data_IF_625922336878
#
_entry.id   IF_625922336878
#
_cell.length_a   1.000
_cell.length_b   1.000
_cell.length_c   1.000
_cell.angle_alpha   90.00
_cell.angle_beta   90.00
_cell.angle_gamma   90.00
#
_symmetry.space_group_name_H-M   'P 1'
#
loop_
_entity.id
_entity.type
_entity.pdbx_description
1 polymer ?
#
# COMPACT_ATOMS: atom_id res chain seq x y z
N UNK A 1 38.73 -18.61 14.49
CA UNK A 1 37.25 -18.71 15.68
C UNK A 1 36.75 -16.89 15.13
N UNK A 2 35.42 -17.33 14.79
CA UNK A 2 34.79 -15.77 14.64
C UNK A 2 34.76 -15.35 15.72
N UNK A 3 33.91 -13.75 16.34
CA UNK A 3 33.72 -13.64 17.40
C UNK A 3 32.19 -13.80 17.52
N UNK A 4 31.24 -14.49 16.56
CA UNK A 4 30.22 -14.67 16.37
C UNK A 4 30.11 -16.25 17.56
N UNK A 5 30.91 -17.22 17.28
CA UNK A 5 31.42 -18.27 17.93
C UNK A 5 31.31 -18.89 19.36
N UNK A 6 31.91 -17.08 19.47
CA UNK A 6 32.37 -17.14 20.99
C UNK A 6 30.99 -16.55 22.26
N UNK A 7 30.29 -15.91 21.62
CA UNK A 7 29.09 -15.86 21.57
C UNK A 7 27.90 -16.69 21.99
N UNK A 8 27.61 -17.34 20.91
CA UNK A 8 26.62 -18.56 20.20
C UNK A 8 27.28 -19.70 20.30
N UNK A 9 27.64 -20.57 20.78
CA UNK A 9 27.93 -21.74 20.40
C UNK A 9 27.16 -22.46 19.71
N UNK A 10 27.50 -23.35 18.63
CA UNK A 10 26.83 -24.43 17.73
C UNK A 10 25.91 -25.43 18.84
N UNK A 11 24.72 -25.53 18.61
CA UNK A 11 24.05 -26.71 19.71
C UNK A 11 23.98 -27.75 18.93
N UNK A 12 24.74 -28.86 19.34
CA UNK A 12 25.12 -30.13 18.62
C UNK A 12 23.79 -31.18 19.22
N UNK A 13 23.07 -31.62 18.01
CA UNK A 13 22.33 -32.99 18.21
C UNK A 13 22.47 -33.76 18.32
N UNK A 14 22.51 -35.17 19.05
CA UNK A 14 22.60 -36.28 18.99
C UNK A 14 20.85 -36.71 17.91
N UNK A 15 21.63 -37.68 16.97
CA UNK A 15 20.56 -38.08 16.76
C UNK A 15 20.02 -40.04 17.55
N UNK A 16 19.56 -40.54 16.79
CA UNK A 16 19.00 -41.73 18.01
C UNK A 16 20.29 -42.81 17.45
N UNK A 17 20.29 -43.07 16.19
CA UNK A 17 21.84 -43.46 15.78
C UNK A 17 22.86 -43.48 16.05
N UNK A 18 23.77 -42.30 17.50
CA UNK A 18 24.52 -41.87 17.48
C UNK A 18 25.34 -40.92 17.30
N UNK A 19 25.31 -40.13 16.08
CA UNK A 19 25.70 -39.09 15.23
C UNK A 19 25.56 -38.13 15.76
N UNK A 20 26.16 -37.36 16.02
CA UNK A 20 26.24 -35.48 16.46
C UNK A 20 25.90 -34.81 15.13
N UNK A 21 24.97 -33.95 14.89
CA UNK A 21 25.04 -33.38 13.68
C UNK A 21 24.80 -31.52 14.66
N UNK A 22 25.66 -30.72 13.78
CA UNK A 22 25.39 -29.61 14.01
C UNK A 22 24.37 -28.90 13.56
N UNK A 23 23.39 -27.94 14.36
CA UNK A 23 22.17 -27.49 14.01
C UNK A 23 22.58 -26.25 13.49
N UNK A 24 22.12 -26.05 12.32
CA UNK A 24 22.50 -24.81 11.25
C UNK A 24 22.12 -23.88 12.28
N UNK A 25 23.00 -22.38 12.52
CA UNK A 25 23.07 -21.45 12.99
C UNK A 25 21.82 -20.72 12.72
N UNK A 26 21.14 -20.37 13.99
CA UNK A 26 20.37 -19.23 13.97
C UNK A 26 20.93 -17.91 13.68
N UNK A 27 19.99 -17.04 12.36
CA UNK A 27 20.51 -15.75 12.44
C UNK A 27 19.93 -14.52 13.08
N UNK A 28 18.59 -15.17 13.68
CA UNK A 28 17.76 -14.65 14.44
C UNK A 28 17.85 -13.35 15.67
N UNK A 29 19.37 -13.74 15.95
CA UNK A 29 20.00 -12.69 17.16
C UNK A 29 20.51 -11.44 16.18
N UNK A 30 20.70 -11.68 15.28
CA UNK A 30 21.60 -10.71 14.54
C UNK A 30 20.49 -10.26 13.62
N UNK A 31 19.85 -10.91 12.99
CA UNK A 31 18.58 -10.00 12.93
C UNK A 31 17.97 -9.28 13.93
N UNK A 32 17.50 -9.70 14.96
CA UNK A 32 16.68 -8.97 16.17
C UNK A 32 17.66 -7.87 16.45
N UNK A 33 19.01 -7.81 16.28
CA UNK A 33 19.94 -6.49 16.61
C UNK A 33 19.80 -5.57 15.68
N UNK A 34 19.82 -6.30 14.48
CA UNK A 34 19.54 -5.26 12.98
C UNK A 34 18.72 -4.62 13.09
N UNK A 35 17.23 -5.24 13.18
CA UNK A 35 15.60 -4.44 13.63
C UNK A 35 15.95 -3.70 15.08
N UNK A 36 16.42 -3.87 15.98
CA UNK A 36 16.56 -2.61 16.94
C UNK A 36 16.94 -1.49 16.98
N UNK A 37 18.10 -1.44 16.04
CA UNK A 37 19.48 -0.79 15.14
C UNK A 37 18.60 0.40 14.44
N UNK A 38 17.56 -0.23 13.85
CA UNK A 38 16.86 0.53 12.68
C UNK A 38 15.79 0.98 13.30
N UNK A 39 15.17 0.90 13.96
CA UNK A 39 13.83 0.94 14.93
C UNK A 39 14.68 2.45 15.25
N UNK A 40 15.38 2.24 16.16
CA UNK A 40 15.57 3.35 17.02
C UNK A 40 16.31 4.54 15.91
N UNK A 41 16.81 4.39 15.02
CA UNK A 41 17.70 5.28 13.94
C UNK A 41 16.21 5.82 13.13
N UNK A 42 15.65 4.52 13.28
CA UNK A 42 14.15 5.51 13.00
C UNK A 42 13.24 6.59 13.49
N UNK A 43 13.26 6.13 14.44
CA UNK A 43 12.50 6.86 16.08
C UNK A 43 13.31 8.03 15.44
N UNK A 44 14.64 7.84 15.78
CA UNK A 44 15.40 9.85 15.37
C UNK A 44 15.43 10.55 14.09
N UNK A 45 15.10 9.70 13.41
CA UNK A 45 15.10 10.54 11.96
C UNK A 45 13.97 10.61 11.33
N UNK A 46 12.80 10.06 12.32
CA UNK A 46 11.46 10.49 11.89
C UNK A 46 10.88 11.56 13.07
N UNK A 47 11.80 11.83 13.75
CA UNK A 47 11.88 13.06 14.85
C UNK A 47 10.19 12.65 15.92
N UNK A 48 10.05 10.88 16.33
CA UNK A 48 9.16 10.53 16.80
C UNK A 48 9.40 10.84 18.60
N UNK A 49 8.57 11.89 19.06
CA UNK A 49 8.25 12.32 20.35
C UNK A 49 7.26 11.45 21.22
N UNK A 50 8.09 10.34 21.70
CA UNK A 50 6.95 9.58 22.91
C UNK A 50 6.02 10.75 23.92
N UNK A 51 7.05 11.67 24.30
CA UNK A 51 6.10 12.29 25.29
C UNK A 51 5.50 13.32 24.85
N UNK A 52 5.34 13.98 23.02
CA UNK A 52 4.53 14.40 23.04
C UNK A 52 2.97 13.24 22.27
N UNK A 53 3.45 12.19 22.06
CA UNK A 53 2.22 11.22 21.45
C UNK A 53 1.64 10.95 23.23
N UNK A 54 2.15 10.90 24.78
CA UNK A 54 1.24 10.83 25.89
C UNK A 54 0.70 12.02 26.06
N UNK A 55 1.17 13.16 25.85
CA UNK A 55 0.45 14.31 26.17
C UNK A 55 -0.55 14.62 25.37
N UNK A 56 -0.79 14.23 23.75
CA UNK A 56 -2.10 14.60 22.96
C UNK A 56 -2.87 13.10 23.09
N UNK A 57 -2.57 12.17 23.91
CA UNK A 57 -3.55 11.10 24.02
C UNK A 57 -5.10 11.84 24.14
N UNK A 58 -5.03 12.78 25.19
CA UNK A 58 -6.43 13.64 26.19
C UNK A 58 -6.93 14.19 24.41
N UNK A 59 -6.04 14.55 23.63
CA UNK A 59 -7.04 15.37 22.47
C UNK A 59 -7.84 14.11 21.57
N UNK A 60 -7.02 12.98 21.51
CA UNK A 60 -8.17 11.72 21.06
C UNK A 60 -9.26 10.98 21.66
N UNK A 61 -9.12 11.65 23.29
CA UNK A 61 -10.25 11.22 24.14
C UNK A 61 -11.56 12.57 23.84
N UNK A 62 -11.11 13.35 23.39
CA UNK A 62 -11.84 14.88 23.12
C UNK A 62 -12.59 14.73 21.69
N UNK A 63 -12.08 14.17 20.53
CA UNK A 63 -12.39 14.39 19.66
C UNK A 63 -13.59 12.47 19.24
N UNK A 64 -13.41 11.97 20.43
CA UNK A 64 -14.24 10.81 20.78
C UNK A 64 -15.35 11.35 20.94
N UNK A 65 -15.10 12.21 22.42
CA UNK A 65 -16.31 12.49 22.93
C UNK A 65 -17.30 13.87 22.33
N UNK A 66 -16.95 14.60 20.94
CA UNK A 66 -17.25 15.60 20.32
C UNK A 66 -18.16 14.82 19.56
N UNK A 67 -18.10 13.19 19.13
CA UNK A 67 -18.43 12.33 18.13
C UNK A 67 -19.77 12.27 18.83
N UNK A 68 -20.22 11.98 19.90
CA UNK A 68 -21.04 11.79 20.73
C UNK A 68 -21.83 13.39 21.35
N UNK A 69 -23.04 12.94 21.03
CA UNK A 69 -24.08 13.04 20.28
C UNK A 69 -24.05 13.28 19.10
N UNK A 70 -23.95 12.28 18.07
CA UNK A 70 -23.68 12.77 16.53
C UNK A 70 -25.14 13.72 15.94
N UNK A 71 -24.65 14.38 15.08
CA UNK A 71 -25.53 16.36 14.90
C UNK A 71 -26.04 15.49 13.49
N UNK A 72 -27.52 14.78 14.35
CA UNK A 72 -28.30 14.72 13.19
C UNK A 72 -28.65 16.21 12.01
N UNK A 73 -28.91 17.18 12.43
CA UNK A 73 -29.62 18.10 12.07
C UNK A 73 -28.18 18.37 10.59
N UNK A 74 -26.95 17.93 10.74
CA UNK A 74 -26.37 17.51 9.30
C UNK A 74 -26.49 16.48 7.89
N UNK A 75 -27.23 15.51 8.61
CA UNK A 75 -27.14 14.49 7.75
C UNK A 75 -28.32 14.80 6.34
N UNK A 76 -29.08 15.65 6.23
CA UNK A 76 -29.57 16.54 5.04
C UNK A 76 -28.33 16.86 3.81
N UNK A 77 -26.82 17.23 4.64
CA UNK A 77 -26.01 17.45 4.05
C UNK A 77 -25.03 16.73 3.75
N UNK A 78 -25.04 15.55 4.51
CA UNK A 78 -24.00 14.21 3.40
C UNK A 78 -24.78 13.71 2.80
N UNK A 79 -25.95 13.31 1.91
CA UNK A 79 -26.75 12.58 1.25
C UNK A 79 -26.37 13.26 0.02
N UNK A 80 -26.03 14.38 -0.66
CA UNK A 80 -25.33 15.05 -1.45
C UNK A 80 -24.12 14.20 -2.19
N UNK A 81 -22.76 14.65 -1.48
CA UNK A 81 -21.27 13.92 -1.44
C UNK A 81 -21.52 12.66 -1.63
N UNK A 82 -23.02 11.78 -0.60
CA UNK A 82 -22.54 10.41 -0.78
C UNK A 82 -23.22 9.89 -1.92
N UNK A 83 -23.92 10.40 -2.54
CA UNK A 83 -24.62 9.63 -4.00
C UNK A 83 -23.29 9.91 -4.95
N UNK A 84 -23.02 11.56 -4.76
CA UNK A 84 -22.16 11.96 -5.61
C UNK A 84 -20.48 10.83 -5.85
N UNK A 85 -20.51 10.40 -4.65
CA UNK A 85 -19.28 9.50 -4.24
C UNK A 85 -19.78 8.00 -5.09
N UNK A 86 -20.56 7.53 -4.77
CA UNK A 86 -21.47 6.38 -5.37
C UNK A 86 -21.41 6.76 -6.96
N UNK A 87 -22.26 7.43 -7.44
CA UNK A 87 -22.15 8.17 -8.93
C UNK A 87 -20.50 8.04 -9.61
N UNK A 88 -19.34 8.87 -8.62
CA UNK A 88 -18.40 8.56 -9.58
C UNK A 88 -17.24 6.87 -9.52
N UNK A 89 -17.61 6.46 -8.27
CA UNK A 89 -17.37 5.15 -8.03
C UNK A 89 -17.73 4.32 -9.59
N UNK A 90 -18.94 4.24 -9.62
CA UNK A 90 -19.55 3.76 -10.78
C UNK A 90 -19.22 3.73 -11.92
N UNK A 91 -19.43 5.41 -12.17
CA UNK A 91 -19.25 5.89 -13.28
C UNK A 91 -17.55 5.78 -13.90
N UNK A 92 -16.57 6.14 -12.79
CA UNK A 92 -14.66 5.81 -12.89
C UNK A 92 -14.48 4.53 -13.33
N UNK A 93 -15.19 3.37 -12.45
CA UNK A 93 -14.99 2.17 -12.62
C UNK A 93 -15.90 1.47 -14.06
N UNK A 94 -16.60 1.95 -14.48
CA UNK A 94 -17.33 1.49 -15.43
C UNK A 94 -16.45 1.60 -16.81
N UNK A 95 -16.16 3.48 -16.56
CA UNK A 95 -15.01 4.02 -18.10
C UNK A 95 -13.46 3.14 -17.60
N UNK A 96 -13.07 3.17 -16.77
CA UNK A 96 -11.47 2.36 -16.09
C UNK A 96 -11.56 0.97 -17.08
N UNK A 97 -12.63 -0.01 -17.11
CA UNK A 97 -13.11 -1.14 -17.45
C UNK A 97 -13.20 -1.61 -18.58
N UNK A 98 -13.98 -0.41 -19.14
CA UNK A 98 -14.35 -0.72 -21.04
C UNK A 98 -12.83 -0.44 -21.89
N UNK A 99 -12.27 1.19 -21.03
CA UNK A 99 -11.04 1.17 -21.54
C UNK A 99 -9.68 0.56 -21.66
N UNK A 100 -9.75 -0.45 -20.45
CA UNK A 100 -8.37 -1.04 -20.28
C UNK A 100 -8.95 -2.56 -21.21
N UNK A 101 -10.17 -3.24 -21.51
CA UNK A 101 -9.92 -4.07 -22.52
C UNK A 101 -9.18 -4.25 -23.89
N UNK A 102 -9.02 -3.55 -24.53
CA UNK A 102 -8.56 -3.58 -25.73
C UNK A 102 -6.57 -3.61 -25.32
N UNK A 103 -6.49 -2.43 -24.87
CA UNK A 103 -5.20 -2.95 -23.97
C UNK A 103 -4.96 -3.88 -23.28
N UNK A 104 -5.69 -4.62 -22.31
CA UNK A 104 -5.71 -6.39 -22.18
C UNK A 104 -5.50 -7.00 -23.25
N UNK A 105 -6.46 -7.18 -24.01
CA UNK A 105 -5.90 -7.97 -25.50
C UNK A 105 -4.85 -8.00 -25.64
N UNK A 106 -4.70 -6.51 -26.09
CA UNK A 106 -2.58 -6.21 -26.95
C UNK A 106 -1.95 -6.51 -25.94
N UNK A 107 -1.75 -6.75 -24.97
CA UNK A 107 -0.86 -7.35 -23.31
C UNK A 107 -0.65 -8.69 -23.18
N UNK A 108 -1.65 -9.45 -23.71
CA UNK A 108 -2.01 -10.82 -23.74
C UNK A 108 -1.43 -12.24 -25.19
N UNK A 109 -0.41 -12.72 -24.88
CA UNK A 109 0.25 -13.32 -25.68
C UNK A 109 -0.36 -14.38 -26.02
N UNK A 110 -1.39 -14.89 -25.82
CA UNK A 110 -2.33 -15.83 -26.81
C UNK A 110 -3.26 -14.94 -27.55
N UNK A 111 -3.23 -13.76 -27.72
CA UNK A 111 -4.02 -13.00 -28.77
C UNK A 111 -3.04 -12.43 -29.65
N UNK A 112 -2.08 -11.69 -29.29
CA UNK A 112 -0.99 -11.09 -29.79
C UNK A 112 0.36 -11.96 -29.88
N UNK A 113 0.63 -12.64 -31.07
CA UNK A 113 2.25 -13.07 -31.46
C UNK A 113 3.56 -12.39 -31.07
N UNK A 114 3.30 -11.06 -31.50
CA UNK A 114 4.09 -10.11 -31.45
C UNK A 114 4.71 -9.61 -30.17
N UNK A 115 6.16 -10.24 -29.85
CA UNK A 115 6.29 -10.34 -28.69
C UNK A 115 6.84 -8.50 -28.15
N UNK A 116 7.12 -7.50 -29.37
CA UNK A 116 7.25 -6.34 -28.67
C UNK A 116 6.55 -5.56 -28.55
N UNK A 117 4.72 -6.09 -29.01
CA UNK A 117 3.88 -5.54 -28.67
C UNK A 117 3.60 -5.35 -27.89
N UNK A 118 3.21 -6.86 -27.31
CA UNK A 118 2.89 -7.46 -25.62
C UNK A 118 3.97 -6.58 -24.85
N UNK A 119 5.04 -6.56 -25.12
CA UNK A 119 6.17 -6.27 -24.05
C UNK A 119 5.98 -4.69 -23.61
N UNK A 120 5.42 -4.04 -24.68
CA UNK A 120 5.46 -2.69 -25.06
C UNK A 120 3.98 -2.03 -24.06
N UNK A 121 2.78 -2.81 -24.73
CA UNK A 121 1.77 -2.79 -23.54
C UNK A 121 2.04 -3.23 -22.43
N UNK A 122 2.26 -3.92 -21.78
CA UNK A 122 2.81 -4.78 -20.47
C UNK A 122 3.78 -3.33 -19.80
N UNK A 123 4.65 -2.65 -20.71
CA UNK A 123 5.27 -1.96 -19.85
C UNK A 123 4.40 -0.74 -19.41
N UNK A 124 3.42 -0.31 -20.28
CA UNK A 124 2.63 0.76 -20.26
C UNK A 124 1.61 0.49 -19.16
N UNK A 125 0.89 -0.32 -19.21
CA UNK A 125 0.19 -0.68 -17.73
C UNK A 125 0.82 -1.03 -16.62
N UNK A 126 2.47 -1.57 -16.39
CA UNK A 126 2.94 -1.21 -15.32
C UNK A 126 3.49 0.02 -14.81
N UNK A 127 3.73 0.73 -15.71
CA UNK A 127 3.98 2.17 -15.21
C UNK A 127 3.28 3.17 -14.76
N UNK A 128 1.85 3.07 -15.47
CA UNK A 128 0.37 3.78 -14.93
C UNK A 128 0.16 3.20 -13.41
N UNK A 129 0.06 1.88 -13.60
CA UNK A 129 0.38 1.00 -12.21
C UNK A 129 1.12 1.66 -11.27
N UNK A 130 2.19 1.92 -11.25
CA UNK A 130 3.10 2.60 -10.01
C UNK A 130 3.02 4.22 -9.91
N UNK A 131 2.03 4.65 -10.25
CA UNK A 131 1.19 6.20 -10.19
C UNK A 131 0.56 5.66 -8.44
N UNK A 132 0.77 6.49 -7.69
CA UNK A 132 -0.20 6.54 -6.34
C UNK A 132 -0.96 7.24 -6.82
N UNK A 133 -2.26 6.41 -6.37
CA UNK A 133 -3.73 7.01 -6.52
C UNK A 133 -3.72 8.87 -6.02
N UNK A 134 -3.48 9.18 -5.29
CA UNK A 134 -3.15 10.04 -4.77
C UNK A 134 -2.69 10.93 -6.04
N UNK A 135 -1.41 10.67 -6.70
CA UNK A 135 -0.94 11.40 -7.74
C UNK A 135 -2.10 11.92 -8.82
N UNK A 136 -2.52 10.56 -9.14
CA UNK A 136 -3.55 10.74 -9.90
C UNK A 136 -4.69 11.54 -9.97
N UNK A 137 -4.97 11.31 -8.76
CA UNK A 137 -6.07 12.43 -8.37
C UNK A 137 -5.74 13.61 -8.00
N UNK A 138 -4.68 14.66 -8.29
CA UNK A 138 -4.16 15.09 -7.81
C UNK A 138 -4.03 16.30 -9.19
N UNK A 139 -3.36 15.13 -10.27
CA UNK A 139 -3.63 15.36 -11.70
C UNK A 139 -4.63 15.74 -12.61
N UNK A 140 -5.36 14.71 -11.75
CA UNK A 140 -7.18 15.32 -12.30
C UNK A 140 -7.58 16.63 -11.80
N UNK A 141 -7.67 16.56 -10.49
CA UNK A 141 -8.05 17.93 -10.12
C UNK A 141 -7.28 19.18 -10.39
N UNK A 142 -6.04 19.23 -10.88
CA UNK A 142 -5.60 20.43 -11.79
C UNK A 142 -6.04 20.52 -12.91
N UNK A 143 -6.07 19.34 -13.88
CA UNK A 143 -7.21 19.66 -14.76
C UNK A 143 -8.65 19.74 -14.93
N UNK A 144 -9.63 19.42 -14.10
CA UNK A 144 -10.91 19.14 -14.36
C UNK A 144 -11.00 20.29 -13.12
N UNK A 145 -10.24 20.90 -11.91
CA UNK A 145 -10.44 21.21 -10.57
C UNK A 145 -11.28 20.17 -10.04
N UNK A 146 -11.55 21.12 -8.72
CA UNK A 146 -11.86 20.68 -7.56
C UNK A 146 -13.45 19.97 -7.73
N UNK A 147 -13.96 18.64 -8.41
CA UNK A 147 -15.42 17.97 -8.21
C UNK A 147 -15.13 16.87 -8.74
N UNK A 148 -16.49 15.96 -9.31
CA UNK A 148 -16.85 14.93 -9.22
C UNK A 148 -16.18 14.41 -10.72
N UNK A 149 -15.40 15.38 -11.65
CA UNK A 149 -14.94 14.57 -13.04
C UNK A 149 -13.63 14.85 -12.37
N UNK A 150 -12.87 15.12 -11.84
CA UNK A 150 -11.39 15.21 -11.01
C UNK A 150 -11.55 13.60 -10.56
N UNK A 151 -12.60 13.41 -9.81
CA UNK A 151 -12.90 12.34 -9.06
C UNK A 151 -12.77 10.77 -9.86
N UNK A 152 -13.66 11.01 -10.74
CA UNK A 152 -14.64 9.71 -11.81
C UNK A 152 -13.06 9.43 -13.01
N UNK A 153 -12.33 10.57 -13.00
CA UNK A 153 -11.28 10.39 -13.96
C UNK A 153 -9.59 9.85 -13.02
N UNK A 154 -10.23 10.06 -11.78
CA UNK A 154 -8.89 9.44 -10.85
C UNK A 154 -9.12 7.77 -10.56
N UNK A 155 -10.13 7.76 -10.71
CA UNK A 155 -10.65 5.81 -10.49
C UNK A 155 -10.85 5.31 -11.35
N UNK A 156 -10.76 6.11 -12.81
CA UNK A 156 -11.07 5.47 -13.92
C UNK A 156 -9.86 5.14 -14.81
N UNK A 157 -8.48 6.22 -14.59
CA UNK A 157 -7.37 5.64 -14.63
C UNK A 157 -6.54 4.78 -13.57
N UNK A 158 -7.30 4.33 -11.71
CA UNK A 158 -7.08 4.10 -11.14
C UNK A 158 -7.17 2.23 -11.32
N UNK A 159 -8.93 2.47 -11.82
CA UNK A 159 -9.42 0.83 -12.49
C UNK A 159 -8.76 0.24 -13.63
N UNK A 160 -8.36 1.26 -14.63
CA UNK A 160 -7.72 1.12 -15.81
C UNK A 160 -6.27 0.27 -15.71
N UNK A 161 -5.28 0.78 -14.52
CA UNK A 161 -4.36 0.06 -14.44
C UNK A 161 -4.33 -0.81 -13.52
N UNK A 162 -5.28 -1.20 -12.68
CA UNK A 162 -5.58 -2.56 -12.10
C UNK A 162 -6.15 -3.72 -12.74
N UNK A 163 -6.92 -3.14 -13.25
CA UNK A 163 -7.63 -4.80 -14.31
C UNK A 163 -6.78 -4.87 -15.24
N UNK A 164 -5.74 -4.19 -15.72
CA UNK A 164 -4.92 -4.26 -16.81
C UNK A 164 -3.73 -5.59 -16.73
N UNK A 165 -3.96 -5.92 -15.58
CA UNK A 165 -2.93 -6.92 -14.95
C UNK A 165 -3.09 -8.44 -15.87
#
# INVERSE_FOLDING_TARGET
MSIYDKIFPPKLLTLPNGKQVSKPRSRAPLAAVILVAMTLLSVEVTGFDMGVLVSRIKEFFVILGDMIPPQWDYMPQIWQPLFDTIKMSLLGSFIGSILVVPFAMLASTNIIHNRVVVAAMRLLLSIIRTLPTLVSALIATYIFGLGTLAGTTAIAIFTFAYIGK
#
